data_IF_842277084000
#
_entry.id   IF_842277084000
#
_cell.length_a   1.000
_cell.length_b   1.000
_cell.length_c   1.000
_cell.angle_alpha   90.00
_cell.angle_beta   90.00
_cell.angle_gamma   90.00
#
_symmetry.space_group_name_H-M   'P 1'
#
loop_
_entity.id
_entity.type
_entity.pdbx_description
1 polymer ?
#
# COMPACT_ATOMS: atom_id res chain seq x y z
N UNK A 1 24.01 11.71 0.70
CA UNK A 1 23.86 10.39 -0.77
C UNK A 1 22.38 10.55 -0.73
N UNK A 2 22.33 10.38 -2.20
CA UNK A 2 20.98 10.72 -2.91
C UNK A 2 19.89 9.86 -1.96
N UNK A 3 18.47 10.22 -1.58
CA UNK A 3 17.59 9.54 -0.74
C UNK A 3 16.83 8.67 -1.81
N UNK A 4 17.18 8.84 -3.01
CA UNK A 4 15.84 8.70 -4.43
C UNK A 4 17.02 8.45 -5.62
N UNK A 5 16.51 6.91 -6.11
CA UNK A 5 17.12 6.59 -7.42
C UNK A 5 15.86 7.70 -8.60
N UNK A 6 17.45 7.37 -9.30
CA UNK A 6 17.49 8.25 -10.66
C UNK A 6 16.42 7.95 -11.47
N UNK A 7 15.86 6.42 -11.70
CA UNK A 7 14.71 6.17 -12.52
C UNK A 7 13.50 6.86 -12.09
N UNK A 8 13.32 7.14 -10.39
CA UNK A 8 11.95 7.90 -10.12
C UNK A 8 11.82 8.90 -10.84
N UNK A 9 12.56 9.82 -11.05
CA UNK A 9 12.83 11.23 -11.35
C UNK A 9 12.46 11.12 -13.14
N UNK A 10 13.44 10.24 -13.79
CA UNK A 10 13.02 10.07 -14.93
C UNK A 10 12.47 8.98 -15.56
N UNK A 11 11.27 8.49 -15.16
CA UNK A 11 10.29 7.47 -15.47
C UNK A 11 9.06 7.93 -15.65
N UNK A 12 8.49 8.11 -16.67
CA UNK A 12 6.97 8.94 -16.46
C UNK A 12 5.99 7.81 -16.19
N UNK A 13 5.79 6.42 -16.57
CA UNK A 13 5.03 5.49 -16.49
C UNK A 13 5.57 4.53 -16.46
N UNK A 14 4.76 3.67 -15.51
CA UNK A 14 5.13 1.78 -15.99
C UNK A 14 4.01 1.63 -16.69
N UNK A 15 4.15 0.00 -16.83
CA UNK A 15 2.83 -0.53 -17.28
C UNK A 15 2.89 -1.96 -16.44
N UNK A 16 1.68 -2.05 -15.73
CA UNK A 16 1.17 -2.85 -15.03
C UNK A 16 -0.10 -3.78 -15.12
N UNK A 17 0.24 -4.80 -14.76
CA UNK A 17 -0.54 -6.22 -15.25
C UNK A 17 -1.72 -6.27 -14.19
N UNK A 18 -2.70 -5.67 -14.48
CA UNK A 18 -4.07 -5.30 -13.89
C UNK A 18 -5.25 -6.66 -14.15
N UNK A 19 -6.01 -7.47 -13.16
CA UNK A 19 -7.06 -8.28 -12.79
C UNK A 19 -7.42 -9.13 -14.27
N UNK A 20 -5.71 -9.68 -13.97
CA UNK A 20 -5.84 -11.05 -14.88
C UNK A 20 -6.60 -12.19 -14.04
N UNK A 21 -7.77 -13.08 -15.04
CA UNK A 21 -8.08 -13.75 -14.70
C UNK A 21 -7.72 -15.08 -14.67
N UNK A 22 -6.87 -15.05 -13.34
CA UNK A 22 -6.34 -16.75 -13.25
C UNK A 22 -6.92 -17.94 -14.06
N UNK A 23 -7.80 -18.04 -13.71
CA UNK A 23 -8.60 -19.23 -13.96
C UNK A 23 -8.88 -19.15 -15.78
N UNK A 24 -8.90 -18.27 -16.17
CA UNK A 24 -8.75 -18.38 -17.72
C UNK A 24 -7.49 -18.42 -18.33
N UNK A 25 -6.13 -17.90 -18.00
CA UNK A 25 -5.24 -17.97 -18.06
C UNK A 25 -4.70 -19.95 -17.97
N UNK A 26 -5.18 -20.38 -16.73
CA UNK A 26 -4.62 -22.27 -16.52
C UNK A 26 -5.85 -22.89 -17.08
N UNK A 27 -7.35 -22.85 -17.44
CA UNK A 27 -7.70 -23.93 -18.05
C UNK A 27 -8.21 -23.93 -19.17
N UNK A 28 -8.07 -22.66 -19.77
CA UNK A 28 -8.19 -22.32 -21.50
C UNK A 28 -6.78 -22.71 -22.04
N UNK A 29 -5.87 -22.54 -21.97
CA UNK A 29 -4.35 -22.40 -22.74
C UNK A 29 -4.40 -21.21 -23.64
N UNK A 30 -5.49 -20.50 -23.48
CA UNK A 30 -5.85 -19.27 -24.60
C UNK A 30 -4.86 -18.10 -23.46
N UNK A 31 -3.79 -17.61 -23.90
CA UNK A 31 -2.90 -16.16 -23.13
C UNK A 31 -3.86 -15.32 -23.97
N UNK A 32 -3.91 -14.36 -23.40
CA UNK A 32 -4.15 -13.00 -23.26
C UNK A 32 -5.73 -12.54 -24.23
N UNK A 33 -6.69 -13.49 -24.01
CA UNK A 33 -7.91 -12.96 -24.90
C UNK A 33 -8.79 -12.65 -23.05
N UNK A 34 -8.40 -12.26 -22.07
CA UNK A 34 -9.97 -11.63 -21.26
C UNK A 34 -9.27 -10.91 -20.30
N UNK A 35 -8.78 -10.21 -20.48
CA UNK A 35 -8.25 -8.49 -19.61
C UNK A 35 -9.45 -7.70 -19.98
N UNK A 36 -9.99 -7.34 -18.69
CA UNK A 36 -11.14 -6.21 -18.20
C UNK A 36 -10.38 -4.71 -19.20
N UNK A 37 -9.32 -4.11 -18.97
CA UNK A 37 -8.83 -3.24 -19.45
C UNK A 37 -7.18 -3.92 -19.91
N UNK A 38 -6.42 -3.09 -21.03
CA UNK A 38 -5.40 -3.20 -21.07
C UNK A 38 -4.45 -3.18 -20.32
N UNK A 39 -2.99 -2.54 -20.25
CA UNK A 39 -2.16 -2.45 -19.30
C UNK A 39 -2.52 -1.01 -18.28
N UNK A 40 -2.47 -0.83 -17.27
CA UNK A 40 -2.38 0.11 -16.86
C UNK A 40 -0.97 0.78 -16.63
N UNK A 41 -1.49 2.11 -17.21
CA UNK A 41 -0.15 2.78 -17.69
C UNK A 41 -0.39 4.45 -17.41
N UNK A 42 0.60 5.35 -17.53
CA UNK A 42 0.70 6.49 -16.97
C UNK A 42 0.76 6.88 -15.52
N UNK A 43 1.18 6.13 -14.94
CA UNK A 43 1.66 6.23 -13.25
C UNK A 43 2.89 5.58 -12.89
N UNK A 44 3.57 6.19 -11.83
CA UNK A 44 4.80 5.10 -11.54
C UNK A 44 4.15 4.97 -9.54
N UNK A 45 4.54 4.04 -9.12
CA UNK A 45 4.45 3.47 -7.51
C UNK A 45 5.78 4.01 -6.57
N UNK A 46 5.58 4.86 -5.91
CA UNK A 46 6.97 4.86 -5.15
C UNK A 46 6.94 4.19 -3.59
N UNK A 47 8.63 3.30 -3.68
CA UNK A 47 8.43 2.57 -2.65
C UNK A 47 10.24 2.57 -2.24
N UNK A 48 10.50 2.01 -0.88
CA UNK A 48 11.60 1.78 -1.14
C UNK A 48 12.47 0.53 -1.15
N UNK A 49 13.11 0.97 -1.77
CA UNK A 49 13.84 -0.32 -2.08
C UNK A 49 15.07 -0.89 -0.75
N UNK A 50 15.15 -2.31 -0.65
CA UNK A 50 15.88 -2.68 0.47
C UNK A 50 17.17 -2.75 0.10
N UNK A 51 17.61 -3.04 -1.02
CA UNK A 51 19.38 -2.90 -0.98
C UNK A 51 19.96 -1.83 -1.17
N UNK A 52 19.09 -0.71 -1.88
CA UNK A 52 19.75 0.72 -2.18
C UNK A 52 19.82 1.66 -0.61
N UNK A 53 18.63 1.06 0.02
CA UNK A 53 17.97 2.16 0.89
C UNK A 53 17.26 3.26 0.73
N UNK A 54 17.28 3.51 -0.68
CA UNK A 54 16.58 4.66 -1.36
C UNK A 54 14.74 4.53 -1.97
N UNK A 55 14.41 5.47 -2.44
CA UNK A 55 12.73 5.78 -2.75
C UNK A 55 13.41 5.47 -4.51
N UNK A 56 12.53 4.28 -4.87
CA UNK A 56 12.32 3.83 -6.18
C UNK A 56 11.18 3.50 -6.81
N UNK A 57 11.13 2.70 -7.56
CA UNK A 57 9.81 2.76 -8.27
C UNK A 57 9.64 0.94 -8.32
N UNK A 58 8.51 0.76 -7.73
CA UNK A 58 7.56 -0.71 -7.77
C UNK A 58 6.57 -1.23 -8.83
N UNK A 59 6.46 -2.39 -9.79
CA UNK A 59 5.21 -2.74 -10.32
C UNK A 59 4.59 -3.62 -9.41
N UNK A 60 3.09 -4.06 -9.75
CA UNK A 60 2.55 -4.68 -9.08
C UNK A 60 1.95 -5.73 -10.29
N UNK A 61 1.47 -7.04 -9.94
CA UNK A 61 0.62 -7.51 -10.64
C UNK A 61 -0.61 -8.22 -9.82
N UNK A 62 -1.90 -7.83 -10.39
CA UNK A 62 -2.78 -8.18 -9.61
C UNK A 62 -3.78 -9.44 -10.64
N UNK A 63 -4.20 -10.50 -10.04
CA UNK A 63 -5.27 -11.42 -10.06
C UNK A 63 -6.58 -11.73 -9.66
N UNK A 64 -7.55 -12.09 -10.12
CA UNK A 64 -8.64 -12.41 -10.08
C UNK A 64 -8.99 -13.79 -10.38
N UNK A 65 -9.23 -14.76 -9.39
CA UNK A 65 -9.48 -16.19 -8.90
C UNK A 65 -10.75 -17.07 -8.74
N UNK A 66 -11.55 -17.82 -9.18
CA UNK A 66 -12.12 -18.27 -8.76
C UNK A 66 -13.77 -17.47 -8.45
N UNK A 67 -13.89 -16.32 -9.20
CA UNK A 67 -14.65 -15.34 -9.51
C UNK A 67 -15.02 -14.15 -8.57
N UNK A 68 -13.68 -14.54 -7.35
CA UNK A 68 -14.05 -13.39 -6.20
C UNK A 68 -12.75 -13.28 -5.83
N UNK A 69 -11.38 -14.41 -5.87
CA UNK A 69 -10.55 -14.27 -5.02
C UNK A 69 -9.39 -13.35 -5.31
N UNK A 70 -9.08 -12.32 -4.89
CA UNK A 70 -7.92 -11.27 -5.46
C UNK A 70 -7.43 -11.35 -4.86
N UNK A 71 -5.75 -10.87 -5.70
CA UNK A 71 -4.56 -11.36 -5.18
C UNK A 71 -3.36 -10.05 -5.75
N UNK A 72 -2.19 -9.78 -5.21
CA UNK A 72 -1.38 -8.42 -5.69
C UNK A 72 -0.23 -9.00 -5.15
N UNK A 73 0.72 -8.85 -6.39
CA UNK A 73 2.25 -9.20 -5.95
C UNK A 73 2.92 -8.02 -6.46
N UNK A 74 3.97 -7.70 -5.68
CA UNK A 74 4.57 -6.39 -5.64
C UNK A 74 6.50 -6.70 -5.77
N UNK A 75 6.59 -5.76 -6.63
CA UNK A 75 8.40 -6.13 -6.70
C UNK A 75 8.63 -4.91 -7.40
N UNK A 76 10.09 -4.87 -7.04
CA UNK A 76 11.02 -3.76 -7.56
C UNK A 76 10.74 -3.53 -9.43
N UNK A 77 11.11 -2.58 -9.68
CA UNK A 77 11.12 -1.90 -11.31
C UNK A 77 12.11 -1.36 -11.28
N UNK A 78 12.63 -2.09 -12.53
CA UNK A 78 14.10 -1.31 -13.09
C UNK A 78 14.01 -0.92 -14.30
N UNK A 79 13.83 0.53 -15.16
CA UNK A 79 13.54 0.11 -16.48
C UNK A 79 14.31 0.41 -16.98
N UNK A 80 14.54 0.18 -18.45
CA UNK A 80 16.01 -0.34 -19.21
C UNK A 80 16.31 1.22 -20.11
N UNK A 81 15.18 2.28 -20.11
CA UNK A 81 15.40 3.62 -20.65
C UNK A 81 15.01 4.76 -19.81
N UNK A 82 15.84 5.33 -19.25
CA UNK A 82 15.92 6.74 -18.55
C UNK A 82 15.14 7.86 -19.39
N UNK A 83 14.46 8.86 -18.95
CA UNK A 83 13.97 10.08 -19.84
C UNK A 83 15.28 11.26 -20.12
N UNK A 84 15.67 12.06 -20.92
CA UNK A 84 16.49 12.93 -20.74
C UNK A 84 16.12 13.93 -19.39
N UNK A 85 16.96 14.62 -18.94
CA UNK A 85 16.83 15.62 -18.01
C UNK A 85 15.77 16.79 -18.14
N UNK A 86 15.34 16.93 -19.55
CA UNK A 86 14.27 18.19 -19.34
C UNK A 86 13.16 17.44 -19.50
N UNK A 87 12.49 16.18 -19.66
CA UNK A 87 11.85 15.08 -19.78
C UNK A 87 11.62 14.65 -18.36
N UNK A 88 12.00 15.41 -17.36
CA UNK A 88 12.17 14.52 -15.93
C UNK A 88 10.75 14.98 -15.12
N UNK A 89 10.72 14.44 -14.38
CA UNK A 89 9.52 14.58 -13.42
C UNK A 89 9.60 16.14 -12.27
N UNK A 90 8.98 16.94 -12.21
CA UNK A 90 9.13 18.00 -11.33
C UNK A 90 8.90 17.48 -9.70
N UNK A 91 9.16 18.51 -9.08
CA UNK A 91 8.82 18.27 -7.41
C UNK A 91 7.33 18.31 -7.01
N UNK A 92 6.65 18.76 -7.76
CA UNK A 92 5.33 19.07 -7.52
C UNK A 92 4.81 18.04 -8.05
N UNK A 93 5.18 17.30 -9.28
CA UNK A 93 4.47 15.58 -9.59
C UNK A 93 4.33 14.78 -8.30
N UNK A 94 5.24 14.91 -7.23
CA UNK A 94 5.20 13.72 -6.14
C UNK A 94 5.28 14.50 -5.08
N UNK A 95 5.44 15.70 -4.47
CA UNK A 95 4.99 16.11 -3.14
C UNK A 95 3.71 17.17 -3.57
N UNK A 96 2.91 17.05 -2.14
CA UNK A 96 1.67 17.41 -2.00
C UNK A 96 0.67 17.23 -3.46
N UNK A 97 0.70 16.25 -3.96
CA UNK A 97 0.01 16.02 -5.18
C UNK A 97 -1.29 15.38 -4.83
N UNK A 98 -2.41 15.42 -5.88
CA UNK A 98 -3.67 14.91 -5.59
C UNK A 98 -4.05 14.08 -4.67
N UNK A 99 -2.62 12.47 -5.26
CA UNK A 99 -3.02 10.78 -4.74
C UNK A 99 -2.77 10.95 -2.87
N UNK A 100 -2.00 12.20 -2.95
CA UNK A 100 -1.50 12.48 -1.07
C UNK A 100 -2.54 13.42 -0.31
N UNK A 101 -3.41 14.66 -0.91
CA UNK A 101 -4.60 15.12 -0.45
C UNK A 101 -5.66 14.43 0.02
N UNK A 102 -6.07 13.34 -1.38
CA UNK A 102 -6.86 12.02 -1.35
C UNK A 102 -6.46 11.48 0.07
N UNK A 103 -5.35 10.75 0.32
CA UNK A 103 -4.91 9.91 1.59
C UNK A 103 -4.64 10.29 2.91
N UNK A 104 -4.52 12.09 2.71
CA UNK A 104 -4.68 12.92 3.92
C UNK A 104 -5.92 13.34 4.58
N UNK A 105 -7.14 13.27 3.74
CA UNK A 105 -8.43 13.22 4.35
C UNK A 105 -9.09 11.79 4.29
N UNK A 106 -8.43 11.08 3.31
CA UNK A 106 -9.79 9.57 3.43
C UNK A 106 -9.25 8.68 3.95
N UNK A 107 -7.57 8.58 4.47
CA UNK A 107 -6.87 7.22 4.72
C UNK A 107 -6.87 6.20 3.12
N UNK A 108 -7.53 6.93 2.04
CA UNK A 108 -7.32 5.36 0.82
C UNK A 108 -6.90 6.37 -0.36
N UNK A 109 -5.91 5.46 -0.89
CA UNK A 109 -5.53 5.73 -2.02
C UNK A 109 -6.19 4.72 -3.42
N UNK A 110 -6.98 5.29 -4.42
CA UNK A 110 -7.83 4.26 -5.14
C UNK A 110 -6.51 4.48 -5.89
N UNK A 111 -5.89 2.90 -6.38
CA UNK A 111 -5.22 2.71 -7.08
C UNK A 111 -6.37 2.49 -8.67
N UNK A 112 -7.28 1.79 -8.49
CA UNK A 112 -8.04 1.33 -9.55
C UNK A 112 -9.67 1.10 -8.84
N UNK A 113 -10.29 1.85 -9.91
CA UNK A 113 -12.02 1.57 -9.51
C UNK A 113 -13.27 1.50 -10.64
N UNK A 114 -13.91 0.85 -10.63
CA UNK A 114 -14.74 0.45 -11.09
C UNK A 114 -15.80 1.43 -11.65
N UNK A 115 -15.65 1.86 -12.91
CA UNK A 115 -16.51 3.11 -13.52
C UNK A 115 -17.61 2.32 -13.85
N UNK A 116 -18.82 2.46 -13.03
CA UNK A 116 -20.41 1.47 -13.85
C UNK A 116 -20.89 2.66 -14.83
N UNK A 117 -20.49 4.23 -14.48
CA UNK A 117 -21.45 5.17 -15.37
C UNK A 117 -20.75 5.18 -17.07
N UNK A 118 -19.30 5.16 -17.04
CA UNK A 118 -19.00 4.79 -18.68
C UNK A 118 -19.44 3.55 -18.97
N UNK A 119 -20.07 3.78 -20.86
CA UNK A 119 -20.23 3.08 -21.76
C UNK A 119 -19.07 3.13 -22.39
N UNK A 120 -18.78 1.94 -22.50
CA UNK A 120 -18.74 0.23 -21.79
C UNK A 120 -18.26 0.63 -20.79
N UNK A 121 -18.55 -0.31 -19.53
CA UNK A 121 -18.47 0.01 -17.98
C UNK A 121 -16.68 -0.21 -18.14
N UNK A 122 -15.78 0.28 -16.99
CA UNK A 122 -14.50 -0.07 -17.47
C UNK A 122 -13.78 0.01 -15.89
N UNK A 123 -12.76 -0.34 -15.66
CA UNK A 123 -11.89 -0.08 -14.43
C UNK A 123 -11.48 1.30 -14.66
N UNK A 124 -11.43 1.98 -14.24
CA UNK A 124 -10.24 3.96 -14.08
C UNK A 124 -9.63 3.70 -13.35
N UNK A 125 -7.96 3.81 -13.40
CA UNK A 125 -7.57 4.23 -12.52
C UNK A 125 -6.45 5.62 -12.34
N UNK A 126 -6.01 5.91 -11.12
CA UNK A 126 -4.90 7.07 -10.95
C UNK A 126 -3.64 7.30 -11.54
N UNK A 127 -3.73 8.47 -12.19
CA UNK A 127 -2.58 8.91 -12.51
C UNK A 127 -1.22 9.62 -11.80
N UNK A 128 -0.32 9.35 -12.15
CA UNK A 128 0.73 10.47 -11.93
C UNK A 128 1.74 9.69 -11.10
N UNK A 129 2.22 10.40 -9.68
CA UNK A 129 2.68 9.41 -8.71
C UNK A 129 1.98 8.70 -7.75
N UNK A 130 1.97 7.64 -7.40
CA UNK A 130 1.42 6.82 -6.88
C UNK A 130 2.22 6.29 -5.09
N UNK A 131 2.69 7.02 -3.78
CA UNK A 131 3.34 6.24 -3.32
C UNK A 131 2.57 5.20 -2.27
N UNK A 132 3.52 4.40 -1.74
CA UNK A 132 3.21 3.16 -1.14
C UNK A 132 3.41 3.55 0.19
N UNK A 133 2.30 4.08 0.73
CA UNK A 133 2.64 4.49 2.36
C UNK A 133 2.53 2.91 3.38
N UNK A 134 3.10 3.07 4.34
CA UNK A 134 2.95 1.75 5.56
C UNK A 134 2.08 0.80 5.72
N UNK A 135 1.12 1.98 5.83
CA UNK A 135 -0.66 0.90 6.00
C UNK A 135 -1.20 0.49 4.32
N UNK A 136 -0.25 0.40 3.38
CA UNK A 136 -1.44 0.15 1.83
C UNK A 136 -1.86 -0.99 2.26
N UNK A 137 -1.21 -1.90 2.92
CA UNK A 137 -2.15 -3.47 3.06
C UNK A 137 -3.89 -2.58 3.07
N UNK A 138 -3.96 -1.97 3.72
CA UNK A 138 -5.57 -1.28 3.85
C UNK A 138 -5.76 0.29 3.15
N UNK A 139 -4.98 0.87 2.97
CA UNK A 139 -4.72 2.14 2.14
C UNK A 139 -5.15 2.08 0.90
N UNK A 140 -4.70 1.32 0.12
CA UNK A 140 -4.52 0.89 -1.28
C UNK A 140 -5.83 0.02 -1.62
N UNK A 141 -6.63 0.99 -2.59
CA UNK A 141 -7.78 0.19 -3.15
C UNK A 141 -7.95 -0.21 -4.33
N UNK A 142 -8.43 -1.16 -4.58
CA UNK A 142 -8.52 -1.88 -5.98
C UNK A 142 -10.09 -2.55 -5.89
N UNK A 143 -10.00 -2.02 -7.44
CA UNK A 143 -11.91 -2.82 -7.44
C UNK A 143 -11.47 -3.40 -8.79
N UNK A 144 -11.91 -4.81 -8.68
CA UNK A 144 -12.12 -6.03 -9.34
C UNK A 144 -13.19 -5.86 -10.70
N UNK A 145 -13.24 -6.55 -11.57
CA UNK A 145 -14.30 -7.00 -12.25
C UNK A 145 -13.71 -8.23 -12.96
N UNK A 146 -15.11 -8.62 -13.38
CA UNK A 146 -15.62 -9.81 -13.94
C UNK A 146 -15.67 -9.84 -15.47
N UNK A 147 -15.55 -10.68 -16.31
CA UNK A 147 -15.72 -10.80 -17.84
C UNK A 147 -17.17 -11.90 -17.63
N UNK A 148 -18.33 -11.91 -18.33
CA UNK A 148 -19.71 -12.97 -18.35
C UNK A 148 -20.10 -13.26 -19.66
N UNK A 149 -18.92 -12.75 -20.47
CA UNK A 149 -19.52 -13.32 -21.93
C UNK A 149 -19.00 -14.37 -22.15
N UNK A 150 -18.83 -14.85 -23.00
CA UNK A 150 -18.65 -15.78 -24.12
C UNK A 150 -17.01 -16.30 -23.70
N UNK A 151 -16.62 -17.34 -23.28
CA UNK A 151 -15.32 -17.70 -23.26
C UNK A 151 -14.50 -18.33 -24.68
N UNK A 152 -15.43 -19.24 -25.07
CA UNK A 152 -15.03 -20.01 -26.42
C UNK A 152 -14.71 -19.20 -28.06
N UNK A 153 -14.73 -17.69 -27.16
CA UNK A 153 -14.47 -16.33 -28.60
C UNK A 153 -13.17 -15.98 -28.77
N UNK A 154 -12.20 -15.52 -29.66
CA UNK A 154 -11.53 -14.54 -29.58
C UNK A 154 -11.82 -12.94 -29.48
N UNK A 155 -12.78 -12.70 -28.76
CA UNK A 155 -13.16 -11.22 -28.95
C UNK A 155 -13.91 -10.59 -27.66
N UNK A 156 -13.08 -10.08 -27.09
CA UNK A 156 -13.52 -9.75 -25.80
C UNK A 156 -14.55 -8.65 -26.21
N UNK A 157 -16.01 -8.59 -25.65
CA UNK A 157 -17.44 -8.06 -25.35
C UNK A 157 -16.96 -6.75 -24.36
N UNK A 158 -16.64 -5.58 -24.34
CA UNK A 158 -16.25 -4.91 -23.48
C UNK A 158 -17.86 -4.49 -22.87
N UNK A 159 -19.09 -4.22 -23.35
CA UNK A 159 -20.02 -4.54 -21.87
C UNK A 159 -20.69 -6.15 -21.09
N UNK A 160 -19.78 -6.97 -21.45
CA UNK A 160 -19.90 -7.88 -20.82
C UNK A 160 -19.28 -8.21 -19.72
N UNK A 161 -18.29 -6.87 -19.15
CA UNK A 161 -17.43 -6.89 -17.91
C UNK A 161 -18.63 -6.17 -16.84
N UNK A 162 -18.13 -6.94 -15.78
CA UNK A 162 -19.30 -6.46 -14.11
C UNK A 162 -18.17 -6.50 -13.50
N UNK A 163 -18.65 -5.51 -11.98
CA UNK A 163 -17.98 -5.25 -11.12
C UNK A 163 -18.20 -6.78 -10.15
N UNK A 164 -16.93 -6.96 -9.98
CA UNK A 164 -16.36 -8.31 -8.85
C UNK A 164 -16.29 -8.18 -7.70
N UNK A 165 -15.16 -7.41 -7.21
CA UNK A 165 -14.62 -7.29 -5.83
C UNK A 165 -14.15 -5.69 -5.73
N UNK A 166 -14.49 -5.08 -4.40
CA UNK A 166 -13.25 -4.10 -4.00
C UNK A 166 -12.48 -5.42 -2.91
N UNK A 167 -10.97 -4.29 -3.10
CA UNK A 167 -10.43 -5.14 -1.87
C UNK A 167 -9.60 -6.58 -2.86
N UNK A 168 -8.55 -6.42 -1.36
CA UNK A 168 -7.63 -7.80 -1.90
C UNK A 168 -7.98 -9.28 -1.01
N UNK A 169 -7.79 -9.90 -1.00
CA UNK A 169 -7.83 -11.53 -0.50
C UNK A 169 -6.84 -11.48 -0.09
N UNK A 170 -5.29 -11.50 -0.89
CA UNK A 170 -4.46 -11.35 -0.37
C UNK A 170 -3.39 -10.49 -1.15
N UNK A 171 -2.33 -10.57 -0.57
CA UNK A 171 -0.99 -9.70 -0.92
C UNK A 171 0.43 -10.20 -0.39
N UNK A 172 1.18 -9.55 -1.43
CA UNK A 172 2.39 -10.58 -1.50
C UNK A 172 3.39 -9.13 -1.68
N UNK A 173 3.93 -8.62 -1.02
CA UNK A 173 5.22 -7.64 -1.29
C UNK A 173 6.90 -8.30 -1.43
N UNK A 174 7.54 -8.41 -2.15
CA UNK A 174 8.83 -8.78 -2.02
C UNK A 174 9.90 -8.69 -1.53
N UNK A 175 9.49 -8.48 0.12
CA UNK A 175 10.07 -7.57 1.24
C UNK A 175 11.62 -8.00 1.10
N UNK A 176 12.51 -8.69 0.67
CA UNK A 176 13.49 -8.74 0.28
C UNK A 176 14.47 -7.60 -0.46
N UNK A 177 13.14 -7.34 -1.52
CA UNK A 177 13.37 -5.93 -2.64
C UNK A 177 13.04 -4.59 -1.79
N UNK A 178 11.56 -5.06 -1.49
CA UNK A 178 11.19 -3.41 -1.40
C UNK A 178 9.93 -3.37 -0.42
N UNK A 179 10.21 -2.50 0.39
CA UNK A 179 9.26 -2.07 1.35
C UNK A 179 8.27 -0.63 0.95
N UNK A 180 7.09 -0.80 1.73
CA UNK A 180 6.62 0.21 1.53
C UNK A 180 7.21 1.53 2.27
N UNK A 181 6.89 2.89 1.58
CA UNK A 181 8.10 4.10 2.09
C UNK A 181 7.58 4.15 3.63
N UNK A 182 8.46 4.84 4.69
CA UNK A 182 8.31 4.88 5.53
C UNK A 182 7.55 6.19 6.13
N UNK A 183 7.31 6.18 6.94
CA UNK A 183 6.01 7.87 7.16
C UNK A 183 6.92 8.85 7.22
N UNK A 184 8.31 9.19 7.74
CA UNK A 184 9.06 10.28 7.43
C UNK A 184 9.66 9.92 5.95
N UNK A 185 9.35 9.26 5.03
CA UNK A 185 9.25 9.26 3.57
C UNK A 185 8.14 10.02 3.17
N UNK A 186 6.96 9.47 4.07
CA UNK A 186 5.55 9.64 2.78
C UNK A 186 5.48 11.23 3.70
N UNK A 187 5.87 12.00 5.07
CA UNK A 187 5.87 13.16 5.39
C UNK A 187 6.29 13.94 4.37
N UNK A 188 7.79 13.80 3.89
CA UNK A 188 8.54 14.65 2.70
C UNK A 188 7.72 14.75 2.02
N UNK A 189 7.13 13.24 1.22
CA UNK A 189 6.60 14.57 0.29
C UNK A 189 4.87 15.01 0.38
N UNK A 190 4.74 14.87 1.63
CA UNK A 190 3.11 15.93 2.28
C UNK A 190 2.58 15.41 2.56
N UNK A 191 2.37 14.82 2.86
CA UNK A 191 1.79 13.41 3.99
C UNK A 191 1.44 13.47 5.37
N UNK A 192 0.36 13.71 6.25
CA UNK A 192 0.53 13.48 7.41
C UNK A 192 0.07 12.27 8.02
N UNK A 193 1.48 11.32 7.87
CA UNK A 193 1.57 10.06 8.64
C UNK A 193 1.26 10.49 9.79
N UNK A 194 0.24 9.47 10.93
CA UNK A 194 0.13 10.17 12.31
C UNK A 194 1.48 9.75 13.12
N UNK A 195 2.93 9.32 12.82
CA UNK A 195 3.63 9.14 13.58
C UNK A 195 4.00 10.68 14.37
N UNK A 196 4.02 10.79 15.36
CA UNK A 196 4.38 12.46 15.78
C UNK A 196 5.45 11.74 16.97
N UNK A 197 6.69 12.40 16.83
CA UNK A 197 7.78 12.71 18.12
C UNK A 197 6.85 13.53 19.27
N UNK A 198 6.99 12.85 20.26
CA UNK A 198 6.29 13.56 21.65
C UNK A 198 7.52 14.55 22.27
N UNK A 199 8.59 13.37 22.43
CA UNK A 199 10.02 14.30 22.76
C UNK A 199 10.92 13.68 22.07
N UNK A 200 12.68 14.27 22.13
CA UNK A 200 13.84 13.37 21.40
C UNK A 200 14.43 13.49 22.70
N UNK A 201 14.21 13.19 23.59
CA UNK A 201 15.05 12.69 24.98
C UNK A 201 15.25 10.94 24.37
N UNK A 202 16.61 10.46 24.79
CA UNK A 202 17.03 9.00 24.72
C UNK A 202 15.83 8.44 25.81
N UNK A 203 15.12 7.69 25.14
CA UNK A 203 14.47 6.98 26.46
C UNK A 203 15.52 5.75 27.25
N UNK A 204 15.08 5.51 28.33
CA UNK A 204 16.20 3.83 28.85
C UNK A 204 15.76 2.68 28.67
N UNK A 205 15.23 2.96 27.65
CA UNK A 205 14.55 1.34 27.21
C UNK A 205 13.49 1.32 26.08
N UNK A 206 13.42 0.42 25.08
CA UNK A 206 12.52 0.27 24.22
C UNK A 206 10.75 0.03 25.10
N UNK A 207 10.23 0.46 24.66
CA UNK A 207 8.54 -0.27 25.97
C UNK A 207 7.49 0.37 24.23
N UNK A 208 6.66 -0.75 24.10
CA UNK A 208 5.46 -0.33 23.79
C UNK A 208 4.23 -0.26 24.70
N UNK A 209 3.93 1.67 25.11
CA UNK A 209 2.50 1.60 25.73
C UNK A 209 1.39 0.84 25.94
N UNK A 210 0.50 0.57 26.65
CA UNK A 210 -1.39 0.34 26.63
C UNK A 210 -1.52 1.61 25.44
N UNK A 211 -2.43 1.18 24.50
CA UNK A 211 -3.25 2.03 23.29
C UNK A 211 -4.10 3.06 24.47
N UNK A 212 -4.31 4.71 24.16
CA UNK A 212 -5.68 5.19 24.91
C UNK A 212 -6.14 6.13 23.95
N UNK A 213 -7.10 6.09 24.62
CA UNK A 213 -8.43 4.98 25.62
C UNK A 213 -8.46 3.36 24.97
N UNK A 214 -8.36 2.87 25.72
CA UNK A 214 -8.84 1.32 25.45
C UNK A 214 -9.62 0.74 26.83
N UNK A 215 -11.04 0.27 26.79
CA UNK A 215 -11.29 0.12 25.07
C UNK A 215 -11.55 1.57 24.37
N UNK A 216 -11.39 2.04 22.92
CA UNK A 216 -11.23 2.50 22.18
C UNK A 216 -12.57 2.79 21.14
N UNK A 217 -13.45 3.67 20.46
CA UNK A 217 -14.44 3.43 18.91
C UNK A 217 -13.93 5.09 18.25
N UNK A 218 -13.95 4.87 16.73
CA UNK A 218 -12.95 4.05 16.48
C UNK A 218 -11.52 4.42 16.43
N UNK A 219 -10.99 5.41 17.41
CA UNK A 219 -9.82 5.84 16.97
C UNK A 219 -9.41 5.55 18.74
N UNK A 220 -7.64 5.39 18.29
CA UNK A 220 -7.03 5.17 19.65
C UNK A 220 -5.53 6.21 19.51
N UNK A 221 -4.78 6.34 20.34
CA UNK A 221 -3.21 6.49 20.38
C UNK A 221 -2.61 5.26 21.25
N UNK A 222 -1.37 5.20 19.96
CA UNK A 222 -0.62 4.21 20.36
C UNK A 222 0.56 4.59 20.59
N UNK A 223 1.20 4.70 22.13
CA UNK A 223 2.36 5.19 22.47
C UNK A 223 3.73 4.00 22.70
N UNK A 224 4.78 4.72 22.02
CA UNK A 224 6.33 3.70 21.95
C UNK A 224 7.15 4.66 22.15
N UNK A 225 8.37 3.92 22.65
CA UNK A 225 9.87 4.49 23.27
C UNK A 225 10.64 3.84 22.52
N UNK A 226 11.57 4.61 21.65
CA UNK A 226 12.76 3.80 20.96
C UNK A 226 14.33 4.19 21.94
N UNK A 227 15.36 3.30 22.36
CA UNK A 227 16.20 3.55 23.14
C UNK A 227 17.74 3.83 22.46
N UNK A 228 17.44 3.09 21.12
CA UNK A 228 18.52 3.03 20.22
C UNK A 228 18.50 3.14 18.63
N UNK A 229 19.10 4.18 18.16
CA UNK A 229 18.74 4.07 16.37
C UNK A 229 18.68 2.38 15.77
N UNK A 230 17.00 2.15 15.83
CA UNK A 230 17.07 1.00 15.11
C UNK A 230 15.69 1.00 14.10
N UNK A 231 15.44 -0.34 13.16
CA UNK A 231 14.20 -0.48 12.62
C UNK A 231 13.18 -1.17 13.58
N UNK A 232 11.84 -0.21 13.20
CA UNK A 232 10.86 -0.19 14.31
C UNK A 232 9.97 -1.01 13.24
N UNK A 233 9.14 -2.29 13.90
CA UNK A 233 7.89 -2.40 13.05
C UNK A 233 7.09 -2.52 14.15
N UNK A 234 5.33 -1.77 13.80
CA UNK A 234 4.52 -1.95 14.31
C UNK A 234 3.48 -2.64 14.27
N UNK A 235 2.72 -3.44 14.68
CA UNK A 235 1.89 -4.11 13.51
C UNK A 235 0.40 -4.36 14.50
N UNK A 236 -0.25 -4.32 14.27
CA UNK A 236 -1.58 -5.01 14.32
C UNK A 236 -2.75 -6.53 14.21
N UNK A 237 -3.00 -7.28 15.30
CA UNK A 237 -3.23 -8.50 14.55
C UNK A 237 -4.43 -8.44 14.97
N UNK A 238 -5.53 -9.43 14.32
CA UNK A 238 -6.71 -10.20 15.27
C UNK A 238 -6.89 -11.28 16.01
N UNK A 239 -7.47 -11.40 16.83
CA UNK A 239 -7.55 -12.70 17.60
C UNK A 239 -7.17 -13.92 17.10
N UNK A 240 -7.44 -14.53 15.51
CA UNK A 240 -6.67 -15.20 15.47
C UNK A 240 -5.35 -15.43 14.73
N UNK A 241 -4.34 -13.97 15.21
CA UNK A 241 -3.11 -13.97 14.83
C UNK A 241 -2.68 -13.42 13.26
N UNK A 242 -3.90 -12.83 12.86
CA UNK A 242 -3.86 -12.76 11.39
C UNK A 242 -3.28 -11.09 11.24
N UNK A 243 -2.51 -10.66 10.57
CA UNK A 243 -2.07 -9.12 10.65
C UNK A 243 -3.46 -8.51 9.71
N UNK A 244 -4.01 -7.49 10.52
CA UNK A 244 -4.86 -6.28 9.81
C UNK A 244 -4.22 -5.14 9.39
N UNK A 245 -2.97 -4.36 10.24
CA UNK A 245 -2.38 -3.11 10.06
C UNK A 245 -1.10 -3.64 9.87
N UNK A 246 -0.88 -2.62 9.19
CA UNK A 246 1.00 -1.96 9.56
C UNK A 246 0.89 -0.37 9.48
N UNK A 247 1.50 -0.30 10.66
CA UNK A 247 1.31 1.19 10.97
C UNK A 247 2.67 1.88 11.22
N UNK A 248 3.78 0.46 11.31
CA UNK A 248 5.42 0.96 10.90
C UNK A 248 6.14 0.07 9.93
N UNK A 249 6.20 0.11 9.23
CA UNK A 249 7.10 -1.27 8.32
C UNK A 249 8.84 -0.68 8.10
N UNK A 250 9.20 -1.37 9.07
CA UNK A 250 10.76 -1.57 8.88
C UNK A 250 11.62 -0.03 8.97
N UNK A 251 10.71 1.17 9.51
CA UNK A 251 10.85 2.57 9.43
C UNK A 251 12.65 2.68 10.67
N UNK A 252 13.56 3.02 10.02
CA UNK A 252 14.54 3.58 10.86
C UNK A 252 14.27 4.38 12.05
N UNK A 253 13.86 4.41 13.15
CA UNK A 253 13.93 5.76 14.17
C UNK A 253 14.61 5.93 15.04
N UNK A 254 15.16 7.44 15.39
CA UNK A 254 15.95 8.18 16.29
C UNK A 254 15.99 7.40 17.81
N UNK A 255 16.73 7.91 18.48
CA UNK A 255 16.17 7.70 20.44
C UNK A 255 15.10 8.69 20.13
N UNK A 256 13.61 8.30 20.92
CA UNK A 256 12.78 9.31 21.25
C UNK A 256 11.42 8.80 21.45
N UNK A 257 10.66 9.13 21.86
CA UNK A 257 9.56 8.63 22.53
C UNK A 257 8.46 9.28 20.88
N UNK A 258 7.95 8.53 20.99
CA UNK A 258 6.66 8.57 19.54
C UNK A 258 4.96 8.12 19.89
N UNK A 259 4.16 8.86 19.57
CA UNK A 259 2.57 8.20 19.36
C UNK A 259 2.57 8.11 17.90
N UNK A 260 1.33 7.05 17.68
CA UNK A 260 0.30 7.07 16.50
C UNK A 260 -0.51 6.75 16.35
N UNK A 261 -1.36 7.49 15.95
CA UNK A 261 -2.90 7.25 15.95
C UNK A 261 -3.10 6.11 15.42
N UNK A 262 -3.80 5.19 15.48
CA UNK A 262 -4.67 4.00 15.16
C UNK A 262 -6.68 4.16 14.80
N UNK A 263 -7.39 4.34 13.30
CA UNK A 263 -7.84 3.87 13.74
C UNK A 263 -8.94 3.05 12.95
N UNK A 264 -9.97 2.48 14.00
CA UNK A 264 -10.26 0.97 13.79
C UNK A 264 -11.82 0.82 13.00
N UNK A 265 -12.10 1.92 12.52
CA UNK A 265 -13.64 2.21 11.54
C UNK A 265 -13.84 1.38 10.78
N UNK A 266 -13.01 0.71 9.75
CA UNK A 266 -13.11 -0.78 9.02
C UNK A 266 -12.97 -1.86 9.55
N UNK A 267 -13.09 -2.16 10.95
CA UNK A 267 -12.52 -3.25 11.40
C UNK A 267 -13.94 -3.27 12.30
N UNK A 268 -14.00 -4.71 12.51
CA UNK A 268 -15.08 -5.00 13.56
C UNK A 268 -15.54 -5.29 15.21
N UNK A 269 -16.00 -4.75 16.45
CA UNK A 269 -16.16 -4.47 17.65
C UNK A 269 -15.28 -6.00 17.75
N UNK A 270 -14.07 -6.07 18.86
CA UNK A 270 -13.21 -7.36 19.25
C UNK A 270 -11.82 -6.71 19.83
N UNK A 271 -11.11 -8.05 20.08
CA UNK A 271 -10.21 -7.65 20.85
C UNK A 271 -8.60 -7.88 19.33
N UNK A 272 -8.10 -7.22 19.35
CA UNK A 272 -6.74 -6.87 18.31
C UNK A 272 -5.19 -6.96 19.68
N UNK A 273 -4.48 -7.22 18.54
CA UNK A 273 -2.95 -7.15 19.68
C UNK A 273 -2.12 -6.25 18.91
N UNK A 274 -1.39 -5.58 19.18
CA UNK A 274 -1.14 -4.15 18.84
C UNK A 274 1.09 -4.85 19.70
N UNK A 275 1.78 -5.11 18.18
CA UNK A 275 3.16 -5.81 18.90
C UNK A 275 3.99 -4.92 18.04
N UNK A 276 5.03 -4.27 19.16
CA UNK A 276 6.22 -3.85 18.24
C UNK A 276 7.25 -5.04 18.15
N UNK A 277 7.81 -4.79 17.01
CA UNK A 277 9.64 -5.35 17.12
C UNK A 277 10.61 -4.16 16.88
N UNK A 278 11.86 -4.52 17.69
CA UNK A 278 12.77 -3.10 17.44
C UNK A 278 14.35 -3.47 17.94
N UNK A 279 15.20 -3.84 17.15
CA UNK A 279 16.27 -4.85 17.25
C UNK A 279 15.68 -6.21 17.94
N UNK A 280 15.98 -6.35 18.94
CA UNK A 280 15.79 -7.66 20.27
C UNK A 280 14.75 -7.71 21.04
N UNK A 281 14.40 -6.10 21.46
CA UNK A 281 12.89 -5.66 21.98
C UNK A 281 11.56 -6.40 21.17
N UNK A 282 10.74 -7.53 21.65
CA UNK A 282 9.70 -7.50 21.55
C UNK A 282 8.15 -7.49 21.65
N UNK A 283 7.52 -6.78 22.02
CA UNK A 283 6.09 -6.50 23.24
C UNK A 283 5.19 -6.53 22.32
N UNK A 284 4.14 -7.24 22.94
CA UNK A 284 3.02 -7.02 22.54
C UNK A 284 1.73 -6.20 23.36
N UNK A 285 0.84 -5.73 23.38
CA UNK A 285 -0.16 -4.73 23.86
C UNK A 285 -1.59 -5.23 22.94
N UNK A 286 -2.74 -5.67 24.02
CA UNK A 286 -4.03 -6.29 24.07
C UNK A 286 -4.75 -4.88 24.14
N UNK A 287 -5.58 -5.05 22.76
CA UNK A 287 -6.62 -3.84 22.19
C UNK A 287 -7.80 -4.06 22.13
N UNK A 288 -9.03 -3.10 22.73
CA UNK A 288 -10.60 -3.69 22.68
C UNK A 288 -11.11 -2.90 21.70
N UNK A 289 -11.06 -2.92 20.35
CA UNK A 289 -12.06 -1.86 19.83
C UNK A 289 -14.08 -2.14 20.00
N UNK A 290 -14.92 -1.40 20.26
CA UNK A 290 -16.21 -0.92 20.86
C UNK A 290 -16.42 0.16 19.97
N UNK A 291 -17.92 -1.05 18.63
CA UNK A 291 -17.96 -0.07 18.04
C UNK A 291 -20.01 0.10 18.67
#
# INVERSE_FOLDING_TARGET
MSKLECATCHTRSIVNCYNCHFDTEVWQGMRGFKRPIGQLKGFIMLARHVQTGKVGIVNYQSIIYQGNKTFNAWGPYYPHTIMPKDSTRTCGECHNNAVISEYNSTHQIVVAKWDSVSVPKKIVHTQGVIPIPPDYLTSLVFDFANYTGRLDTTYTNPAMWVFAKRGLNGNQMLSRYVLPLTASQMTKLGSTIGIQPINSNTPEKFNLQQNYPNPFNPYTKIRFSIQKNTNVFLRVYNSLGVLVKELIVNENMKPGEYEVEFNGSELSSGVYFCRMEAADFRQTVKMMLIK
#
